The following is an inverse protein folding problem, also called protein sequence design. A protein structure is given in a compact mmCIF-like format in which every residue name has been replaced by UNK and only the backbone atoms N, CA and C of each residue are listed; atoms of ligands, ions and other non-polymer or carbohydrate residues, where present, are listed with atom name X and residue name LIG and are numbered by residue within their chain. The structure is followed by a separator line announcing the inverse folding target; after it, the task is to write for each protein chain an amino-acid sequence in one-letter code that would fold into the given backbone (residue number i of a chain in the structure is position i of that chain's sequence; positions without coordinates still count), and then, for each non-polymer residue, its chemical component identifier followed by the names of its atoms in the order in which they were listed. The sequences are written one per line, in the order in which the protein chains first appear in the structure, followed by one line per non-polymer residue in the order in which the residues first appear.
data_IF_266468356890
#
_entry.id   IF_266468356890
#
_cell.length_a   1.000
_cell.length_b   1.000
_cell.length_c   1.000
_cell.angle_alpha   90.00
_cell.angle_beta   90.00
_cell.angle_gamma   90.00
#
_symmetry.space_group_name_H-M   'P 1'
#
loop_
_entity.id
_entity.type
_entity.pdbx_description
1 polymer ?
#
# COMPACT_ATOMS: atom_id res chain seq x y z
N UNK A 1 13.83 26.86 16.79
CA UNK A 1 12.52 26.51 16.24
C UNK A 1 12.43 25.62 15.94
N UNK A 2 11.54 24.34 16.40
CA UNK A 2 11.91 23.01 16.14
C UNK A 2 10.91 22.52 15.15
N UNK A 3 12.99 21.58 14.59
CA UNK A 3 12.85 20.46 13.86
C UNK A 3 11.39 19.35 14.28
N UNK A 4 10.71 18.91 13.52
CA UNK A 4 9.67 17.53 13.69
C UNK A 4 10.91 16.84 13.18
N UNK A 5 10.84 16.29 13.98
CA UNK A 5 11.56 14.79 13.82
C UNK A 5 10.28 13.63 13.78
N UNK A 6 10.08 13.31 12.05
CA UNK A 6 9.21 12.60 11.86
C UNK A 6 9.17 11.17 12.16
N UNK A 7 8.84 10.56 13.47
CA UNK A 7 9.31 8.91 13.93
C UNK A 7 8.53 8.06 12.98
N UNK A 8 10.27 7.40 11.83
CA UNK A 8 9.38 6.04 11.28
C UNK A 8 8.60 5.92 11.98
N UNK A 9 8.62 4.20 10.38
CA UNK A 9 6.94 3.32 11.22
C UNK A 9 7.76 2.63 11.89
N UNK A 10 6.45 2.50 12.92
CA UNK A 10 6.78 1.99 14.68
C UNK A 10 5.93 0.24 14.22
N UNK A 11 6.62 -0.35 14.89
CA UNK A 11 6.59 -2.18 14.82
C UNK A 11 5.79 -2.23 15.78
N UNK A 12 4.89 -3.22 15.69
CA UNK A 12 4.73 -4.28 16.55
C UNK A 12 3.59 -5.23 16.73
N UNK A 13 3.97 -6.30 17.40
CA UNK A 13 4.26 -7.90 16.77
C UNK A 13 3.51 -9.08 18.60
N UNK A 14 2.72 -9.38 17.87
CA UNK A 14 2.26 -10.26 18.98
C UNK A 14 2.83 -11.72 18.96
N UNK A 15 3.86 -11.62 18.26
CA UNK A 15 4.74 -13.22 17.73
C UNK A 15 5.72 -13.01 18.58
N UNK A 16 5.98 -14.43 19.00
CA UNK A 16 6.83 -14.47 20.41
C UNK A 16 5.98 -14.08 21.67
N UNK A 17 5.18 -13.53 21.66
CA UNK A 17 4.81 -13.14 23.16
C UNK A 17 4.07 -14.35 24.02
N UNK A 18 3.47 -13.83 25.17
CA UNK A 18 2.54 -15.29 26.12
C UNK A 18 1.40 -15.14 25.36
N UNK A 19 0.92 -16.06 24.82
CA UNK A 19 -0.27 -16.62 24.72
C UNK A 19 -1.52 -16.03 24.97
N UNK A 20 -1.74 -16.08 26.52
CA UNK A 20 -2.67 -15.27 27.18
C UNK A 20 -2.67 -13.60 27.26
N UNK A 21 -1.60 -13.03 26.43
CA UNK A 21 -1.61 -11.95 26.52
C UNK A 21 -1.21 -11.14 25.25
N UNK A 22 -1.57 -12.28 24.29
CA UNK A 22 -1.44 -11.18 22.83
C UNK A 22 -2.57 -10.64 22.21
N UNK A 23 -3.76 -11.05 22.78
CA UNK A 23 -5.09 -10.40 22.84
C UNK A 23 -4.66 -8.59 23.36
N UNK A 24 -4.95 -8.84 24.67
CA UNK A 24 -4.93 -7.94 25.16
C UNK A 24 -3.80 -6.48 25.28
N UNK A 25 -2.31 -6.96 24.59
CA UNK A 25 -1.66 -6.43 23.52
C UNK A 25 -1.84 -5.76 22.68
N UNK A 26 -2.63 -6.34 22.10
CA UNK A 26 -2.94 -6.30 20.62
C UNK A 26 -4.32 -5.15 20.97
N UNK A 27 -5.32 -4.86 21.30
CA UNK A 27 -6.30 -4.69 21.81
C UNK A 27 -5.50 -3.23 21.64
N UNK A 28 -4.73 -3.41 23.05
CA UNK A 28 -3.80 -1.73 23.73
C UNK A 28 -3.55 -1.02 22.22
N UNK A 29 -2.43 -1.43 21.80
CA UNK A 29 -2.05 -1.42 20.97
C UNK A 29 -2.82 -0.57 19.03
N UNK A 30 -3.63 -1.35 19.53
CA UNK A 30 -4.75 -0.70 18.07
C UNK A 30 -5.46 0.37 18.96
N UNK A 31 -6.10 0.57 19.76
CA UNK A 31 -6.74 1.35 20.57
C UNK A 31 -5.86 2.67 20.57
N UNK A 32 -4.48 2.88 20.57
CA UNK A 32 -3.37 3.69 20.62
C UNK A 32 -2.93 4.41 19.18
N UNK A 33 -2.85 3.05 18.37
CA UNK A 33 -2.17 3.80 17.23
C UNK A 33 -3.01 3.47 15.88
N UNK A 34 -4.06 2.78 15.81
CA UNK A 34 -5.23 3.16 14.77
C UNK A 34 -6.50 3.12 15.20
N UNK A 35 -7.52 2.34 15.45
CA UNK A 35 -8.88 2.02 16.34
C UNK A 35 -8.95 1.07 17.29
N UNK A 36 -9.85 1.69 18.35
CA UNK A 36 -9.88 0.71 19.55
C UNK A 36 -10.95 -0.50 18.79
N UNK A 37 -10.61 -1.57 19.40
CA UNK A 37 -11.52 -2.64 18.52
C UNK A 37 -11.45 -3.87 20.12
N UNK A 38 -11.91 -4.70 20.13
CA UNK A 38 -11.79 -6.15 20.94
C UNK A 38 -12.03 -7.26 19.53
N UNK A 39 -10.92 -7.92 20.09
CA UNK A 39 -11.13 -9.25 19.29
C UNK A 39 -11.05 -10.51 19.44
N UNK A 40 -10.98 -11.47 18.99
CA UNK A 40 -12.29 -12.52 19.55
C UNK A 40 -11.48 -13.87 18.40
N UNK A 41 -10.96 -14.72 18.86
CA UNK A 41 -10.71 -15.95 18.00
C UNK A 41 -11.32 -17.54 17.92
N UNK A 42 -11.63 -18.09 16.82
CA UNK A 42 -12.49 -19.31 17.34
C UNK A 42 -11.35 -20.26 17.85
N UNK A 43 -10.12 -20.06 18.29
CA UNK A 43 -9.01 -21.34 19.00
C UNK A 43 -8.72 -20.15 19.89
N UNK A 44 -8.91 -21.43 20.97
CA UNK A 44 -8.23 -20.27 22.33
C UNK A 44 -6.62 -20.06 22.69
N UNK A 45 -5.69 -20.71 21.64
CA UNK A 45 -4.74 -20.41 20.85
C UNK A 45 -4.22 -19.14 20.14
N UNK A 46 -4.41 -18.12 20.41
CA UNK A 46 -3.18 -17.25 20.14
C UNK A 46 -3.33 -16.42 18.73
N UNK A 47 -3.91 -15.13 19.05
CA UNK A 47 -3.15 -14.26 18.06
C UNK A 47 -2.67 -13.64 17.50
N UNK A 48 -1.64 -14.06 16.21
CA UNK A 48 -0.60 -13.74 15.48
C UNK A 48 -0.88 -13.06 14.47
N UNK A 49 -0.79 -11.84 15.03
CA UNK A 49 -0.65 -10.64 14.32
C UNK A 49 0.46 -9.45 14.13
N UNK A 50 0.88 -9.05 13.56
CA UNK A 50 1.65 -7.63 13.06
C UNK A 50 1.23 -6.65 12.56
N UNK A 51 1.35 -5.44 13.39
CA UNK A 51 1.10 -4.09 12.68
C UNK A 51 2.14 -3.25 12.63
N UNK A 52 2.43 -2.29 11.56
CA UNK A 52 3.28 -1.53 11.39
C UNK A 52 2.39 -0.11 10.98
N UNK A 53 2.85 1.13 11.92
CA UNK A 53 1.70 2.36 12.08
C UNK A 53 3.04 3.13 11.79
N UNK A 54 2.71 4.28 10.71
CA UNK A 54 2.98 5.52 10.56
C UNK A 54 1.98 6.76 10.74
N UNK A 55 2.28 7.40 11.66
CA UNK A 55 1.73 8.81 12.07
C UNK A 55 2.55 10.20 11.38
N UNK A 56 1.20 10.63 10.65
CA UNK A 56 1.56 11.77 10.02
C UNK A 56 0.39 12.95 10.19
N UNK A 57 1.25 14.03 10.14
CA UNK A 57 0.57 15.07 10.81
C UNK A 57 -0.79 15.39 10.60
N UNK A 58 -1.71 14.48 9.83
CA UNK A 58 -3.36 15.05 9.62
C UNK A 58 -3.78 13.22 9.58
N UNK A 59 -2.87 12.28 9.02
CA UNK A 59 -3.46 11.00 8.91
C UNK A 59 -2.70 10.04 9.21
N UNK A 60 -2.82 9.00 9.79
CA UNK A 60 -2.00 7.84 10.30
C UNK A 60 -2.46 6.51 9.40
N UNK A 61 -1.25 5.81 9.00
CA UNK A 61 -1.11 4.86 7.95
C UNK A 61 -0.56 3.99 8.80
N UNK A 62 -1.15 2.81 8.25
CA UNK A 62 -0.82 1.12 9.15
C UNK A 62 -1.18 0.13 7.81
N UNK A 63 0.15 -0.62 7.97
CA UNK A 63 0.01 -2.55 7.81
C UNK A 63 -0.35 -2.99 8.62
N UNK A 64 -1.38 -3.68 8.63
CA UNK A 64 -2.10 -4.90 9.47
C UNK A 64 -1.87 -5.99 8.60
N UNK A 65 -0.83 -7.06 9.77
CA UNK A 65 -1.12 -8.44 9.06
C UNK A 65 -1.59 -9.79 10.01
N UNK A 66 -2.45 -10.43 10.33
CA UNK A 66 -2.56 -11.56 11.04
C UNK A 66 -3.19 -12.54 10.62
N UNK A 67 -3.26 -13.79 11.50
CA UNK A 67 -3.87 -14.92 11.54
C UNK A 67 -5.45 -14.59 11.94
N UNK A 68 -6.23 -16.17 11.51
CA UNK A 68 -7.70 -16.18 11.67
C UNK A 68 -8.15 -15.43 12.68
N UNK A 69 -8.97 -14.32 12.93
CA UNK A 69 -10.03 -13.65 14.08
C UNK A 69 -10.68 -12.93 13.79
N UNK A 70 -11.81 -12.53 14.26
CA UNK A 70 -12.73 -11.41 14.03
C UNK A 70 -12.64 -10.17 15.20
N UNK A 71 -12.68 -9.18 14.40
CA UNK A 71 -12.97 -8.12 15.25
C UNK A 71 -14.15 -7.37 15.59
N UNK A 72 -14.35 -6.42 16.94
CA UNK A 72 -15.80 -6.13 17.45
C UNK A 72 -15.38 -4.43 18.02
N UNK A 73 -15.87 -3.26 17.25
CA UNK A 73 -15.75 -1.86 17.17
C UNK A 73 -17.35 -1.83 18.16
N UNK A 74 -17.70 -1.86 19.29
CA UNK A 74 -19.19 -2.21 19.59
C UNK A 74 -19.59 -1.05 20.13
N UNK A 75 -20.56 -0.55 20.15
CA UNK A 75 -21.15 0.64 20.91
C UNK A 75 -20.46 0.93 22.56
N UNK A 76 -20.54 0.11 22.88
CA UNK A 76 -19.74 0.09 24.14
C UNK A 76 -18.09 1.06 24.11
N UNK A 77 -17.34 0.52 22.63
CA UNK A 77 -15.81 0.46 22.43
C UNK A 77 -15.83 2.14 21.76
N UNK A 78 -17.04 2.22 21.15
CA UNK A 78 -16.94 3.43 20.38
C UNK A 78 -17.09 4.67 21.61
N UNK A 79 -18.00 4.42 22.66
CA UNK A 79 -18.49 5.53 23.49
C UNK A 79 -17.66 5.84 24.50
N UNK A 80 -16.38 4.37 24.86
CA UNK A 80 -15.34 4.69 25.80
C UNK A 80 -13.62 5.02 25.05
N UNK A 81 -13.61 4.71 23.69
CA UNK A 81 -12.37 5.04 22.82
C UNK A 81 -13.36 5.62 21.27
N UNK A 82 -13.51 6.80 21.44
CA UNK A 82 -14.12 7.26 19.93
C UNK A 82 -12.95 8.14 19.09
N UNK A 83 -12.93 7.62 18.11
CA UNK A 83 -11.60 7.68 16.63
C UNK A 83 -11.91 9.05 16.51
N UNK A 84 -13.12 10.32 15.59
CA UNK A 84 -13.17 10.67 15.18
C UNK A 84 -12.92 11.20 13.68
N UNK A 85 -12.80 9.72 13.60
CA UNK A 85 -12.13 9.47 12.06
C UNK A 85 -12.47 8.31 11.00
N UNK A 86 -12.20 8.41 9.82
CA UNK A 86 -13.02 7.61 8.82
C UNK A 86 -11.71 6.62 8.59
N UNK A 87 -12.33 5.50 8.91
CA UNK A 87 -11.19 4.49 8.31
C UNK A 87 -11.37 4.02 6.88
N UNK A 88 -10.29 3.62 6.59
CA UNK A 88 -10.20 2.99 4.54
C UNK A 88 -9.28 1.90 4.93
N UNK A 89 -9.34 0.93 4.75
CA UNK A 89 -8.78 -0.92 4.99
C UNK A 89 -8.97 -1.25 3.59
N UNK A 90 -7.59 -1.13 2.67
CA UNK A 90 -7.01 -2.04 1.35
C UNK A 90 -7.35 -3.41 2.02
N UNK A 91 -7.70 -4.48 1.59
CA UNK A 91 -7.31 -5.64 1.45
C UNK A 91 -7.03 -6.29 0.56
N UNK A 92 -5.44 -7.03 0.88
CA UNK A 92 -4.25 -7.14 0.35
C UNK A 92 -4.30 -8.55 0.03
N UNK A 93 -4.65 -9.78 1.18
CA UNK A 93 -5.14 -10.99 1.53
C UNK A 93 -5.95 -11.69 2.33
N UNK A 94 -6.51 -12.43 1.87
CA UNK A 94 -7.56 -12.91 2.58
C UNK A 94 -9.00 -12.06 2.69
N UNK A 95 -9.64 -12.69 2.37
CA UNK A 95 -10.87 -12.42 2.58
C UNK A 95 -11.55 -11.81 3.39
N UNK A 96 -12.45 -10.72 3.77
CA UNK A 96 -12.86 -10.25 5.62
C UNK A 96 -14.55 -10.03 4.76
N UNK A 97 -14.98 -10.49 5.53
CA UNK A 97 -16.71 -9.62 5.89
C UNK A 97 -16.58 -8.63 6.76
N UNK A 98 -17.40 -7.80 6.53
CA UNK A 98 -18.09 -6.28 7.49
C UNK A 98 -19.15 -6.51 7.97
N UNK A 99 -19.56 -6.63 8.93
CA UNK A 99 -20.95 -6.80 9.43
C UNK A 99 -21.46 -5.42 9.97
N UNK A 100 -22.16 -4.35 9.50
CA UNK A 100 -22.73 -3.24 10.07
C UNK A 100 -24.53 -3.18 9.79
N UNK A 101 -25.04 -1.80 10.38
CA UNK A 101 -26.18 -2.45 10.91
C UNK A 101 -26.92 -2.17 9.37
N UNK A 102 -26.79 -2.18 8.21
CA UNK A 102 -27.03 -2.14 6.83
C UNK A 102 -26.90 -3.76 6.27
N UNK A 103 -26.29 -4.55 7.11
CA UNK A 103 -25.96 -5.96 6.55
C UNK A 103 -24.92 -6.20 6.76
N UNK A 104 -24.76 -7.24 5.64
CA UNK A 104 -22.70 -7.89 5.46
C UNK A 104 -22.49 -7.24 4.31
N UNK A 105 -21.15 -7.46 4.13
CA UNK A 105 -20.26 -6.57 2.98
C UNK A 105 -19.48 -7.77 2.95
N UNK A 106 -18.92 -8.21 1.87
CA UNK A 106 -17.36 -9.12 1.85
C UNK A 106 -16.40 -8.22 1.32
N UNK A 107 -15.55 -8.19 1.39
CA UNK A 107 -14.43 -7.28 1.02
C UNK A 107 -13.14 -8.74 0.90
N UNK A 108 -12.71 -8.28 -0.62
CA UNK A 108 -11.69 -8.84 -1.27
C UNK A 108 -10.26 -8.36 -1.70
N UNK A 109 -9.45 -9.12 -1.92
CA UNK A 109 -8.12 -8.58 -2.13
C UNK A 109 -8.58 -7.67 -3.35
N UNK A 110 -7.99 -6.31 -3.37
CA UNK A 110 -8.04 -6.09 -4.63
C UNK A 110 -8.92 -5.03 -3.87
N UNK A 111 -9.52 -4.95 -2.81
CA UNK A 111 -10.44 -3.64 -2.73
C UNK A 111 -10.34 -2.90 -1.86
N UNK A 112 -10.77 -1.75 -1.19
CA UNK A 112 -10.68 -0.52 -0.30
C UNK A 112 -12.59 -0.40 0.10
N UNK A 113 -12.65 -0.85 1.41
CA UNK A 113 -13.53 -0.49 2.10
C UNK A 113 -13.47 0.57 2.87
N UNK A 114 -13.85 1.86 2.89
CA UNK A 114 -14.63 3.30 3.81
C UNK A 114 -15.37 2.83 4.69
N UNK A 115 -15.64 3.48 5.61
CA UNK A 115 -16.27 3.20 6.51
C UNK A 115 -15.71 4.75 8.31
N UNK A 116 -17.48 4.97 8.46
CA UNK A 116 -17.12 5.71 9.77
C UNK A 116 -16.80 4.58 11.01
N UNK A 117 -15.24 5.48 11.31
CA UNK A 117 -15.08 3.97 12.51
C UNK A 117 -15.90 4.20 13.64
N UNK A 118 -16.57 5.81 14.27
CA UNK A 118 -17.34 5.65 15.29
C UNK A 118 -18.46 5.37 14.59
N UNK A 119 -19.14 3.88 14.30
CA UNK A 119 -20.41 3.63 14.03
C UNK A 119 -19.72 1.78 14.22
N UNK A 120 -20.93 1.19 14.85
CA UNK A 120 -20.50 0.02 15.56
C UNK A 120 -20.36 -0.98 14.39
N UNK A 121 -19.34 -2.58 14.11
CA UNK A 121 -19.52 -2.81 12.91
C UNK A 121 -18.32 -4.38 13.99
N UNK A 122 -18.35 -5.21 13.20
CA UNK A 122 -17.82 -6.35 13.27
C UNK A 122 -17.18 -6.49 12.07
N UNK A 123 -15.75 -6.86 11.92
CA UNK A 123 -14.88 -8.01 10.53
C UNK A 123 -14.66 -9.04 11.11
N UNK A 124 -14.06 -9.83 10.25
CA UNK A 124 -13.72 -11.11 10.44
C UNK A 124 -12.58 -12.28 9.37
N UNK A 125 -11.96 -12.74 9.75
CA UNK A 125 -10.93 -12.84 8.85
C UNK A 125 -10.56 -14.38 8.85
N UNK A 126 -11.42 -15.37 8.18
CA UNK A 126 -11.60 -16.81 8.26
C UNK A 126 -10.21 -17.49 8.06
N UNK A 127 -9.59 -16.66 7.02
CA UNK A 127 -8.13 -17.39 6.81
C UNK A 127 -7.04 -16.62 6.58
N UNK A 128 -6.91 -15.69 7.89
CA UNK A 128 -6.02 -14.40 8.22
C UNK A 128 -6.45 -13.46 7.19
N UNK A 129 -5.53 -12.07 7.19
CA UNK A 129 -5.44 -11.07 6.59
C UNK A 129 -4.26 -10.58 6.39
N UNK A 130 -3.60 -9.75 5.00
CA UNK A 130 -2.82 -8.34 5.47
C UNK A 130 -3.95 -7.30 4.28
N UNK A 131 -3.74 -6.31 5.56
CA UNK A 131 -4.32 -4.90 4.89
C UNK A 131 -3.50 -3.85 4.79
N UNK A 132 -3.54 -2.53 4.37
CA UNK A 132 -3.18 -1.63 4.82
C UNK A 132 -4.49 -0.24 5.33
N UNK A 133 -3.96 -0.02 6.19
CA UNK A 133 -4.88 1.64 6.77
C UNK A 133 -4.79 2.32 6.82
N UNK A 134 -5.71 3.45 6.24
CA UNK A 134 -5.68 4.70 6.23
C UNK A 134 -6.93 5.32 7.13
N UNK A 135 -6.37 6.00 8.53
CA UNK A 135 -7.30 6.56 9.31
C UNK A 135 -7.42 8.15 9.07
N UNK A 136 -8.67 8.93 8.96
CA UNK A 136 -8.55 10.19 8.54
C UNK A 136 -9.18 10.78 9.32
N UNK A 137 -8.79 11.59 10.69
CA UNK A 137 -10.07 12.63 11.31
C UNK A 137 -11.16 13.16 10.41
N UNK A 138 -12.29 13.22 11.19
CA UNK A 138 -13.33 13.82 10.35
C UNK A 138 -13.29 14.89 9.95
N UNK A 139 -12.83 15.94 10.45
CA UNK A 139 -12.25 17.64 9.82
C UNK A 139 -11.61 17.11 8.36
N UNK A 140 -10.90 16.54 8.35
CA UNK A 140 -9.80 16.19 6.93
C UNK A 140 -10.91 15.55 6.01
N UNK A 141 -11.12 14.66 6.26
CA UNK A 141 -12.60 13.93 5.37
C UNK A 141 -13.28 15.18 4.91
N UNK A 142 -13.47 15.64 5.43
CA UNK A 142 -14.87 16.78 5.19
C UNK A 142 -13.91 17.51 3.93
N UNK A 143 -12.67 17.98 3.78
CA UNK A 143 -12.27 18.86 3.71
C UNK A 143 -11.71 18.34 2.38
N UNK A 144 -11.28 16.82 2.14
CA UNK A 144 -11.03 16.42 0.84
C UNK A 144 -12.33 16.12 0.40
N UNK A 145 -13.74 16.99 0.60
CA UNK A 145 -15.38 16.62 -0.03
C UNK A 145 -15.72 15.13 0.20
N UNK A 146 -15.19 14.27 1.22
CA UNK A 146 -15.96 12.90 1.65
C UNK A 146 -17.13 12.78 1.65
N UNK A 147 -17.80 12.02 1.47
CA UNK A 147 -19.18 11.71 1.56
C UNK A 147 -19.99 11.68 2.89
N UNK A 148 -20.71 12.07 3.39
CA UNK A 148 -21.24 11.69 4.81
C UNK A 148 -21.35 9.66 4.68
N UNK A 149 -20.68 9.32 5.65
CA UNK A 149 -20.93 7.93 6.12
C UNK A 149 -21.94 7.43 6.57
N UNK A 150 -23.32 6.74 6.18
CA UNK A 150 -23.96 6.08 7.06
C UNK A 150 -23.94 4.58 7.16
N UNK A 151 -23.53 4.53 5.78
CA UNK A 151 -23.02 3.00 5.71
C UNK A 151 -21.10 2.47 4.94
N UNK A 152 -20.59 1.28 4.98
CA UNK A 152 -19.40 1.26 4.65
C UNK A 152 -19.67 1.21 3.24
N UNK A 153 -18.56 2.16 2.24
CA UNK A 153 -18.80 1.99 0.84
C UNK A 153 -17.43 0.85 0.73
N UNK A 154 -17.34 0.38 -0.62
CA UNK A 154 -16.67 -0.74 -1.31
C UNK A 154 -16.30 -0.07 -2.15
N UNK A 155 -14.88 -0.14 -2.97
CA UNK A 155 -14.53 0.27 -4.25
C UNK A 155 -13.30 -0.64 -4.43
N UNK A 156 -13.67 -0.97 -6.24
CA UNK A 156 -12.76 -1.57 -6.78
C UNK A 156 -11.19 -0.92 -7.35
N UNK A 157 -10.38 -1.37 -6.25
CA UNK A 157 -8.74 -1.21 -6.30
C UNK A 157 -8.19 -1.04 -8.21
N UNK A 158 -8.56 -2.45 -8.41
CA UNK A 158 -8.08 -2.85 -9.88
C UNK A 158 -8.94 -2.77 -10.90
N UNK A 159 -9.71 -2.82 -10.69
CA UNK A 159 -10.98 -1.48 -11.80
C UNK A 159 -10.87 -0.07 -11.59
N UNK A 160 -10.14 0.55 -12.97
CA UNK A 160 -10.65 1.82 -12.86
C UNK A 160 -10.30 2.59 -12.07
N UNK A 161 -10.03 2.66 -10.49
CA UNK A 161 -9.25 3.43 -9.80
C UNK A 161 -7.72 3.53 -10.03
N UNK A 162 -7.30 3.73 -10.55
CA UNK A 162 -5.49 4.07 -10.79
C UNK A 162 -5.08 5.14 -9.59
N UNK A 163 -5.68 5.84 -9.30
CA UNK A 163 -5.45 6.40 -7.97
C UNK A 163 -6.06 5.84 -7.03
N UNK A 164 -6.86 4.71 -6.64
CA UNK A 164 -6.71 3.56 -5.65
C UNK A 164 -5.29 2.77 -5.34
N UNK A 165 -5.22 2.15 -6.70
CA UNK A 165 -3.96 1.63 -6.85
C UNK A 165 -2.83 2.48 -6.05
N UNK A 166 -2.40 3.87 -6.72
CA UNK A 166 -1.19 4.77 -6.43
C UNK A 166 -1.34 5.09 -4.98
N UNK A 167 -2.42 5.03 -4.01
CA UNK A 167 -2.32 5.41 -2.70
C UNK A 167 -2.09 3.85 -1.84
N UNK A 168 -2.61 2.75 -2.22
CA UNK A 168 -2.07 1.55 -1.54
C UNK A 168 -0.70 1.10 -1.52
N UNK A 169 0.03 1.66 -2.86
CA UNK A 169 1.70 1.65 -3.08
C UNK A 169 2.32 2.47 -2.47
N UNK A 170 1.86 3.97 -1.86
CA UNK A 170 2.84 4.49 -1.55
C UNK A 170 2.06 4.67 -0.45
N UNK A 171 0.93 4.03 0.28
CA UNK A 171 1.16 3.37 1.64
C UNK A 171 1.65 2.12 2.06
N UNK A 172 1.37 1.47 1.27
CA UNK A 172 2.48 -0.02 1.30
C UNK A 172 3.74 -0.12 1.73
N UNK A 173 4.04 0.90 1.19
CA UNK A 173 5.82 0.90 0.82
C UNK A 173 6.16 2.26 2.33
N UNK A 174 5.59 3.20 2.58
CA UNK A 174 5.49 3.81 4.13
C UNK A 174 5.82 2.97 5.11
N UNK A 175 4.63 2.34 5.33
CA UNK A 175 4.23 0.97 6.27
C UNK A 175 5.12 -0.11 6.30
N UNK A 176 6.77 0.10 5.58
CA UNK A 176 7.69 -1.15 5.67
C UNK A 176 8.42 -1.16 6.90
N UNK A 177 9.12 -2.28 7.19
CA UNK A 177 9.62 -2.71 8.20
C UNK A 177 11.28 -1.68 8.10
N UNK A 178 11.45 -0.85 9.21
CA UNK A 178 12.73 0.32 8.68
C UNK A 178 12.49 0.81 7.51
N UNK A 179 11.27 1.28 6.52
CA UNK A 179 10.96 2.57 5.67
C UNK A 179 11.56 3.91 6.24
N UNK A 180 12.55 4.20 5.24
CA UNK A 180 12.93 5.65 5.33
C UNK A 180 12.22 6.22 4.44
N UNK A 181 11.65 5.85 3.51
CA UNK A 181 10.85 6.53 2.37
C UNK A 181 9.91 8.02 3.05
N UNK A 182 10.07 9.18 2.89
CA UNK A 182 9.28 10.42 2.98
C UNK A 182 8.11 10.05 2.36
N UNK A 183 6.94 10.40 3.34
CA UNK A 183 5.74 10.25 2.71
C UNK A 183 5.14 11.54 2.48
N UNK A 184 4.92 11.89 1.25
CA UNK A 184 4.22 13.34 1.09
C UNK A 184 2.89 12.83 1.43
N UNK A 185 2.24 14.23 2.55
CA UNK A 185 0.81 13.37 3.01
C UNK A 185 -0.26 14.34 2.30
N UNK A 186 0.20 15.35 1.65
CA UNK A 186 -1.00 15.95 0.75
C UNK A 186 -0.90 14.61 -0.90
N UNK A 187 -0.10 14.16 -1.13
CA UNK A 187 -0.25 13.27 -2.00
C UNK A 187 -1.06 11.72 -1.66
N UNK A 188 -1.04 11.48 -0.61
CA UNK A 188 -1.78 11.03 0.02
C UNK A 188 -2.94 11.10 0.15
N UNK A 189 -3.79 12.35 0.30
CA UNK A 189 -4.79 13.29 0.63
C UNK A 189 -5.51 13.43 -0.42
N UNK A 190 -4.46 13.69 -1.53
CA UNK A 190 -5.50 14.05 -2.57
C UNK A 190 -5.98 13.20 -3.29
N UNK A 191 -5.11 12.38 -3.18
CA UNK A 191 -4.99 10.08 -3.64
C UNK A 191 -6.51 9.82 -3.52
N UNK A 192 -6.44 9.76 -2.14
CA UNK A 192 -7.41 9.34 -1.08
C UNK A 192 -8.97 10.04 -1.47
N UNK A 193 -8.83 11.64 -1.56
CA UNK A 193 -9.89 12.39 -2.18
C UNK A 193 -10.35 11.97 -3.22
N UNK A 194 -9.53 11.71 -4.42
CA UNK A 194 -9.93 11.11 -5.78
C UNK A 194 -10.78 10.08 -5.75
N UNK A 195 -10.42 8.83 -5.04
CA UNK A 195 -10.99 7.50 -4.78
C UNK A 195 -12.21 7.89 -4.16
N UNK A 196 -12.98 8.68 -2.97
CA UNK A 196 -13.62 9.10 -2.56
C UNK A 196 -14.99 9.59 -3.01
N UNK A 197 -14.34 10.83 -3.79
CA UNK A 197 -15.05 12.25 -4.29
C UNK A 197 -15.13 11.26 -5.71
N UNK A 198 -14.09 10.80 -6.60
CA UNK A 198 -14.28 10.61 -7.94
C UNK A 198 -14.28 11.50 -9.05
N UNK A 199 -13.55 12.24 -7.85
CA UNK A 199 -12.71 13.43 -8.48
C UNK A 199 -11.15 13.93 -9.25
N UNK A 200 -11.63 14.03 -10.70
CA UNK A 200 -9.75 14.03 -10.90
C UNK A 200 -8.91 14.70 -10.31
N UNK A 201 -7.43 14.01 -10.05
CA UNK A 201 -6.60 14.87 -9.08
C UNK A 201 -6.18 15.63 -9.91
N UNK A 202 -5.78 16.53 -8.99
CA UNK A 202 -4.82 17.94 -9.82
C UNK A 202 -3.33 18.82 -10.07
N UNK A 203 -3.18 17.58 -9.10
CA UNK A 203 -1.21 18.01 -8.88
C UNK A 203 -0.87 17.28 -9.93
N UNK A 204 0.45 17.51 -10.56
CA UNK A 204 1.41 17.05 -11.05
C UNK A 204 1.74 15.53 -10.54
N UNK A 205 2.81 16.07 -8.85
CA UNK A 205 2.62 15.24 -8.04
C UNK A 205 2.14 13.40 -7.98
N UNK A 206 0.44 13.76 -7.66
CA UNK A 206 -0.27 12.71 -7.59
C UNK A 206 -0.40 12.51 -9.48
N UNK A 207 -0.63 12.76 -10.47
CA UNK A 207 -0.59 12.01 -11.71
C UNK A 207 0.97 11.42 -11.94
N UNK A 208 2.24 11.74 -11.21
CA UNK A 208 3.06 10.71 -11.40
C UNK A 208 3.34 9.79 -10.67
N UNK A 209 2.65 9.65 -9.31
CA UNK A 209 2.79 8.78 -8.18
C UNK A 209 1.58 7.62 -9.00
N UNK A 210 0.79 8.07 -9.42
CA UNK A 210 -0.50 7.14 -10.24
C UNK A 210 0.10 6.72 -11.73
N UNK A 211 1.49 7.09 -11.94
CA UNK A 211 1.65 6.97 -13.66
C UNK A 211 2.67 5.77 -13.13
N UNK A 212 3.54 6.15 -11.87
CA UNK A 212 4.76 5.28 -11.64
C UNK A 212 4.02 3.62 -10.45
N UNK A 213 2.97 4.24 -10.06
CA UNK A 213 2.08 2.72 -9.54
C UNK A 213 1.78 1.82 -11.29
N UNK A 214 1.06 2.49 -11.60
CA UNK A 214 0.91 2.11 -13.13
C UNK A 214 1.87 1.34 -13.92
N UNK A 215 2.67 2.10 -14.15
CA UNK A 215 4.61 1.29 -14.20
C UNK A 215 4.70 -0.06 -13.75
N UNK A 216 4.76 0.08 -12.74
CA UNK A 216 5.23 -0.97 -11.51
C UNK A 216 4.67 -2.21 -11.88
N UNK A 217 3.23 -2.37 -12.12
CA UNK A 217 2.41 -3.25 -12.34
C UNK A 217 2.59 -4.40 -13.48
N UNK A 218 2.76 -3.22 -14.78
CA UNK A 218 3.08 -3.58 -16.11
C UNK A 218 4.58 -3.47 -16.55
N UNK A 219 5.28 -3.67 -15.32
CA UNK A 219 6.69 -3.46 -15.40
C UNK A 219 7.36 -4.41 -16.45
N UNK A 220 7.13 -5.58 -16.93
CA UNK A 220 7.75 -6.95 -17.19
C UNK A 220 6.73 -6.91 -18.35
N UNK A 221 6.08 -6.09 -19.10
CA UNK A 221 5.11 -6.09 -20.12
C UNK A 221 6.29 -5.50 -21.35
N UNK A 222 6.76 -6.76 -22.06
CA UNK A 222 7.42 -6.25 -23.31
C UNK A 222 7.33 -4.48 -24.33
N UNK A 223 5.96 -4.79 -23.95
CA UNK A 223 5.20 -3.55 -25.32
C UNK A 223 4.91 -2.10 -24.50
N UNK A 224 4.94 -2.60 -22.63
CA UNK A 224 4.87 -1.00 -22.08
C UNK A 224 5.64 -0.01 -22.74
N UNK A 225 4.41 1.04 -22.86
CA UNK A 225 4.75 2.04 -23.91
C UNK A 225 3.84 3.55 -22.83
N UNK A 226 4.46 4.68 -23.55
CA UNK A 226 4.02 5.67 -22.97
C UNK A 226 2.20 5.98 -23.03
N UNK A 227 1.91 5.81 -24.51
CA UNK A 227 0.95 5.99 -24.35
C UNK A 227 0.07 4.54 -23.87
N UNK A 228 0.49 3.10 -23.67
CA UNK A 228 -0.19 2.29 -22.67
C UNK A 228 -0.36 3.04 -21.30
N UNK A 229 0.78 3.96 -20.51
CA UNK A 229 0.58 4.33 -18.82
C UNK A 229 -0.46 5.84 -19.07
N UNK A 230 -0.56 6.24 -20.58
CA UNK A 230 -1.38 7.71 -20.55
C UNK A 230 -2.80 7.21 -20.28
N UNK A 231 -3.07 5.86 -21.37
CA UNK A 231 -4.40 5.67 -21.28
C UNK A 231 -4.89 4.83 -20.22
N UNK A 232 -3.88 4.37 -19.20
CA UNK A 232 -4.38 3.50 -18.23
C UNK A 232 -4.77 4.36 -16.81
N UNK A 233 -3.85 5.39 -17.00
CA UNK A 233 -4.10 6.33 -15.91
C UNK A 233 -5.59 7.85 -16.35
N UNK A 234 -5.54 7.78 -17.32
CA UNK A 234 -6.72 8.85 -18.15
C UNK A 234 -6.26 10.02 -18.40
N UNK A 235 -5.02 9.99 -19.41
CA UNK A 235 -4.50 11.92 -18.97
C UNK A 235 -3.85 11.46 -20.47
N UNK A 236 -3.63 12.31 -21.10
CA UNK A 236 -2.90 12.51 -22.60
C UNK A 236 -1.16 12.38 -22.72
N UNK A 237 -0.81 11.74 -23.26
CA UNK A 237 0.86 11.35 -23.48
C UNK A 237 1.62 12.60 -23.51
N UNK A 238 0.82 13.77 -23.99
CA UNK A 238 1.63 15.34 -23.88
C UNK A 238 1.53 15.38 -22.39
N UNK A 239 0.79 15.47 -21.54
CA UNK A 239 0.50 15.62 -20.23
C UNK A 239 1.25 14.56 -19.58
N UNK A 240 1.32 13.59 -19.79
CA UNK A 240 2.27 12.55 -18.86
C UNK A 240 3.63 13.03 -18.97
N UNK A 241 4.16 12.97 -20.08
CA UNK A 241 5.68 13.23 -20.63
C UNK A 241 6.14 14.69 -19.89
N UNK A 242 4.97 15.74 -19.96
CA UNK A 242 4.83 16.96 -19.18
C UNK A 242 5.24 16.63 -17.64
N UNK A 243 4.45 15.73 -17.08
CA UNK A 243 4.24 15.26 -15.47
C UNK A 243 6.27 14.64 -15.00
N UNK A 244 6.39 13.80 -16.02
CA UNK A 244 7.52 13.46 -15.82
C UNK A 244 9.00 13.99 -15.61
N UNK A 245 8.73 15.17 -17.07
CA UNK A 245 10.08 16.38 -17.15
C UNK A 245 9.64 17.10 -16.00
N UNK A 246 8.62 17.37 -15.39
CA UNK A 246 8.73 18.13 -14.19
C UNK A 246 9.04 17.23 -12.57
N UNK A 247 9.32 15.88 -12.19
CA UNK A 247 10.24 15.09 -11.84
C UNK A 247 11.27 14.39 -12.27
N UNK A 248 11.70 15.13 -12.91
CA UNK A 248 13.22 15.63 -13.07
C UNK A 248 13.67 14.52 -14.02
N UNK A 249 13.01 13.50 -14.80
CA UNK A 249 12.94 12.34 -15.72
C UNK A 249 12.04 12.04 -17.17
N UNK A 250 12.85 11.44 -17.87
CA UNK A 250 11.37 11.22 -18.72
C UNK A 250 10.85 9.83 -18.38
N UNK A 251 9.56 9.06 -19.22
CA UNK A 251 9.06 8.07 -18.72
C UNK A 251 9.51 6.93 -19.44
N UNK A 252 10.95 6.87 -20.95
CA UNK A 252 11.02 5.83 -21.13
C UNK A 252 12.88 5.70 -20.09
N UNK A 253 13.46 6.75 -19.55
CA UNK A 253 14.59 6.70 -18.92
C UNK A 253 14.14 6.37 -17.37
N UNK A 254 12.80 6.60 -16.81
CA UNK A 254 12.31 5.78 -15.74
C UNK A 254 11.75 4.21 -16.07
N UNK A 255 11.43 3.90 -16.67
CA UNK A 255 10.88 2.49 -16.81
C UNK A 255 12.07 1.96 -17.29
N UNK A 256 12.97 2.73 -17.87
CA UNK A 256 14.67 1.58 -18.41
C UNK A 256 15.03 1.42 -16.76
N UNK A 257 15.42 2.44 -15.93
CA UNK A 257 15.67 2.31 -14.62
C UNK A 257 14.82 1.50 -13.22
N UNK A 258 13.63 0.88 -14.18
CA UNK A 258 12.56 0.80 -13.03
C UNK A 258 13.02 -0.73 -13.51
N UNK A 259 12.82 -1.26 -14.48
CA UNK A 259 13.37 -2.38 -15.35
C UNK A 259 15.19 -3.35 -14.68
N UNK A 260 15.98 -2.44 -14.63
CA UNK A 260 17.89 -2.84 -14.29
C UNK A 260 17.50 -2.93 -12.78
N UNK A 261 16.71 -1.80 -11.96
CA UNK A 261 16.48 -2.42 -10.40
C UNK A 261 16.19 -3.67 -10.02
N UNK A 262 15.05 -4.06 -10.75
CA UNK A 262 14.24 -5.40 -10.92
C UNK A 262 14.92 -6.59 -10.86
N UNK A 263 15.68 -6.55 -12.63
CA UNK A 263 16.62 -6.85 -12.73
C UNK A 263 17.99 -7.17 -11.71
N UNK A 264 18.38 -6.07 -11.28
CA UNK A 264 19.14 -6.39 -10.31
C UNK A 264 19.36 -7.41 -8.66
N UNK A 265 17.87 -6.78 -8.33
CA UNK A 265 17.36 -7.70 -7.19
C UNK A 265 16.79 -9.07 -7.18
N UNK A 266 16.63 -9.22 -8.49
CA UNK A 266 16.49 -10.90 -8.61
C UNK A 266 17.38 -11.54 -8.99
N UNK A 267 19.11 -10.64 -9.75
CA UNK A 267 19.94 -11.60 -9.72
C UNK A 267 21.06 -11.47 -8.32
N UNK A 268 20.71 -10.41 -7.94
CA UNK A 268 21.19 -10.77 -6.21
C UNK A 268 20.91 -11.61 -5.19
N UNK A 269 19.45 -12.06 -5.73
CA UNK A 269 18.72 -13.25 -4.50
C UNK A 269 19.35 -14.17 -5.53
N UNK A 270 20.32 -14.47 -6.21
CA UNK A 270 20.54 -15.66 -6.97
C UNK A 270 19.80 -16.43 -7.98
N UNK A 271 18.92 -15.98 -8.79
CA UNK A 271 18.36 -16.47 -9.96
C UNK A 271 18.68 -17.75 -10.37
N UNK A 272 17.41 -18.99 -10.54
CA UNK A 272 18.15 -19.98 -10.65
C UNK A 272 18.39 -20.16 -12.30
N UNK A 273 17.75 -19.24 -13.60
CA UNK A 273 17.99 -18.80 -14.74
C UNK A 273 19.40 -18.59 -15.45
N UNK A 274 19.41 -18.09 -16.02
CA UNK A 274 20.62 -17.55 -16.72
C UNK A 274 20.12 -15.74 -17.01
N UNK A 275 20.85 -14.74 -17.26
CA UNK A 275 21.23 -13.48 -17.06
C UNK A 275 19.84 -13.04 -18.16
N UNK A 276 19.90 -13.75 -19.70
CA UNK A 276 19.04 -13.60 -20.60
C UNK A 276 18.01 -13.78 -20.25
N UNK A 277 17.65 -14.80 -19.74
CA UNK A 277 15.97 -14.60 -18.79
C UNK A 277 16.05 -13.99 -17.67
N UNK A 278 16.38 -13.36 -17.25
CA UNK A 278 16.18 -11.95 -16.18
C UNK A 278 15.98 -11.36 -16.99
N UNK A 279 16.65 -10.70 -17.80
CA UNK A 279 16.30 -9.77 -18.79
C UNK A 279 15.00 -9.91 -19.88
N UNK A 280 14.57 -10.82 -20.17
CA UNK A 280 13.26 -11.28 -20.54
C UNK A 280 12.22 -11.09 -19.48
N UNK A 281 12.61 -12.01 -18.06
CA UNK A 281 11.79 -11.59 -17.08
C UNK A 281 11.46 -10.25 -16.84
N UNK A 282 12.60 -9.49 -17.10
CA UNK A 282 11.86 -8.33 -16.49
C UNK A 282 11.47 -7.01 -17.80
N UNK A 283 10.85 -7.63 -18.63
CA UNK A 283 10.87 -7.18 -20.15
C UNK A 283 11.78 -6.10 -21.34
N UNK A 284 12.75 -7.00 -21.35
CA UNK A 284 13.68 -6.71 -22.25
C UNK A 284 13.39 -7.46 -23.27
N UNK A 285 13.14 -6.94 -24.53
CA UNK A 285 13.35 -7.85 -25.80
C UNK A 285 14.81 -8.12 -26.41
N UNK A 286 15.93 -7.36 -25.85
CA UNK A 286 17.19 -8.76 -26.38
C UNK A 286 18.08 -8.34 -24.88
N UNK A 287 18.70 -9.20 -24.97
CA UNK A 287 19.84 -9.89 -24.06
C UNK A 287 20.95 -8.70 -23.93
N UNK A 288 21.52 -8.21 -25.17
CA UNK A 288 22.38 -8.20 -25.48
C UNK A 288 22.12 -6.46 -25.07
N UNK A 289 21.20 -5.77 -25.02
CA UNK A 289 20.61 -4.62 -24.73
C UNK A 289 20.45 -4.14 -23.57
N UNK A 290 20.25 -5.45 -22.66
CA UNK A 290 19.49 -5.51 -20.95
C UNK A 290 21.37 -5.10 -20.61
N UNK A 291 22.36 -6.50 -20.94
CA UNK A 291 23.69 -6.38 -20.34
C UNK A 291 24.45 -5.08 -20.75
N UNK A 292 24.54 -4.37 -21.58
CA UNK A 292 24.53 -3.40 -21.89
C UNK A 292 24.52 -1.83 -20.94
N UNK A 293 22.69 -2.02 -21.04
CA UNK A 293 22.44 -1.08 -20.15
C UNK A 293 22.48 -1.08 -18.58
N UNK A 294 22.38 -2.69 -18.10
CA UNK A 294 22.66 -3.04 -16.65
C UNK A 294 24.38 -2.46 -16.15
N UNK A 295 24.69 -2.74 -16.97
CA UNK A 295 26.62 -2.76 -16.93
C UNK A 295 27.04 -0.97 -16.66
N UNK A 296 26.06 -0.47 -17.59
CA UNK A 296 26.32 1.62 -17.54
C UNK A 296 25.73 1.80 -16.32
N UNK A 297 24.41 1.32 -15.83
CA UNK A 297 23.67 1.84 -14.47
C UNK A 297 24.02 1.38 -13.69
N UNK A 298 24.74 0.59 -13.18
CA UNK A 298 25.07 -0.34 -12.03
C UNK A 298 26.75 -0.42 -11.76
N UNK A 299 27.80 -0.14 -12.91
CA UNK A 299 28.79 -0.03 -12.51
C UNK A 299 29.38 -1.98 -13.00
N UNK A 300 28.47 -2.77 -12.86
CA UNK A 300 28.81 -3.88 -12.68
C UNK A 300 28.18 -5.19 -13.70
N UNK A 301 28.67 -6.06 -14.10
CA UNK A 301 28.19 -6.46 -15.23
C UNK A 301 27.19 -7.58 -14.55
N UNK A 302 25.92 -7.62 -15.15
CA UNK A 302 24.61 -8.42 -14.67
C UNK A 302 25.43 -9.81 -14.54
N UNK A 303 25.99 -10.79 -15.14
CA UNK A 303 26.52 -11.93 -14.49
C UNK A 303 27.16 -12.24 -13.37
N UNK A 304 28.15 -11.04 -13.18
CA UNK A 304 29.19 -11.04 -11.94
C UNK A 304 28.20 -11.11 -10.40
N UNK A 305 27.09 -10.12 -10.63
CA UNK A 305 26.10 -10.12 -9.56
C UNK A 305 25.19 -11.15 -9.43
N UNK A 306 24.69 -12.35 -10.61
CA UNK A 306 23.96 -13.74 -10.70
C UNK A 306 25.24 -14.52 -9.95
N UNK A 307 26.57 -14.31 -10.27
CA UNK A 307 27.39 -15.10 -9.55
C UNK A 307 27.61 -14.70 -8.09
N UNK A 308 27.42 -14.12 -7.73
CA UNK A 308 27.84 -13.39 -6.21
C UNK A 308 26.56 -13.71 -5.55
N UNK A 309 25.08 -13.67 -6.15
CA UNK A 309 24.10 -14.30 -5.22
C UNK A 309 23.57 -15.30 -4.99
N UNK A 310 24.12 -16.49 -5.74
CA UNK A 310 24.45 -17.89 -6.13
C UNK A 310 24.99 -18.40 -4.49
N UNK A 311 26.39 -17.60 -4.49
CA UNK A 311 27.23 -18.05 -3.26
C UNK A 311 26.97 -17.54 -1.76
N UNK A 312 26.33 -16.39 -2.46
CA UNK A 312 25.48 -15.56 -0.29
C UNK A 312 24.09 -16.20 -0.33
N UNK A 313 23.58 -17.00 -0.93
CA UNK A 313 21.89 -17.34 -0.97
C UNK A 313 21.80 -19.09 -0.28
#
# INVERSE_FOLDING_TARGET
MTSGMGTGPVLFSTVGLPEGQRVALWEAHNAAALIGVHCRSLRDDALEATEINLQLPHVDLARVAGGPHVVERTRSVVRNLPSEAIACYFALTGDAFFYHDDGVRVLHPGQLIVCDADRPFIRGFSQGLEELAVKVPRSVWRDLGGPQLSQPMVFDVDEGAAQARALARMVGRAVLPQSSEAVDEDIVLELLGSVVSGRPPTTAAVHLATARAYIDEHLTEPGLSAAHVARGIGVSERHLSRVFAHGGESLPQYLLGRRLDRARSMLAAGWPGSVAEVGAACGFGSASYFSHRFKERHGVGAADVLRGGRVGG
#
